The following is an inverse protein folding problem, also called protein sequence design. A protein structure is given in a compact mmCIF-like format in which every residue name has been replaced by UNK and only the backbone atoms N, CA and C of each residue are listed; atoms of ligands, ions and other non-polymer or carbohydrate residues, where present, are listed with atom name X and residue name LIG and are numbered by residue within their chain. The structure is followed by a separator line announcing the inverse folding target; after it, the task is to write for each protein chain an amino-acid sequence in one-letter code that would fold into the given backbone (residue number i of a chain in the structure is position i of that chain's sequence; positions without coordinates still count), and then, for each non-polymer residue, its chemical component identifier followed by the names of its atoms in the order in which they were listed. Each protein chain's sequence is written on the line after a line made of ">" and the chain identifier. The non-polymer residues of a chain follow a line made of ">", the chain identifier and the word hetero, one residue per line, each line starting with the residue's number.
data_IF_674947390709
#
_entry.id   IF_674947390709
#
_cell.length_a   1.000
_cell.length_b   1.000
_cell.length_c   1.000
_cell.angle_alpha   90.00
_cell.angle_beta   90.00
_cell.angle_gamma   90.00
#
_symmetry.space_group_name_H-M   'P 1'
#
loop_
_entity.id
_entity.type
_entity.pdbx_description
1 polymer ?
#
# COMPACT_ATOMS: atom_id res chain seq x y z
N UNK A 1 16.18 13.61 24.54
CA UNK A 1 16.77 13.00 23.77
C UNK A 1 17.27 13.94 22.78
N UNK A 2 18.80 13.71 22.54
CA UNK A 2 19.39 14.89 21.51
C UNK A 2 19.31 14.56 20.46
N UNK A 3 18.24 14.34 20.03
CA UNK A 3 18.11 13.71 18.20
C UNK A 3 19.51 14.89 17.17
N UNK A 4 19.76 13.55 16.46
CA UNK A 4 21.37 14.62 15.05
C UNK A 4 20.47 13.96 14.20
N UNK A 5 20.43 15.42 13.30
CA UNK A 5 20.14 15.09 11.98
C UNK A 5 21.20 14.74 11.06
N UNK A 6 21.27 13.49 10.66
CA UNK A 6 22.47 12.65 10.07
C UNK A 6 22.13 12.79 8.50
N UNK A 7 21.03 13.38 7.74
CA UNK A 7 21.19 14.19 6.71
C UNK A 7 21.37 15.46 6.45
N UNK A 8 20.71 16.07 7.40
CA UNK A 8 21.82 17.81 6.92
C UNK A 8 23.58 17.58 7.36
N UNK A 9 23.86 16.72 8.60
CA UNK A 9 25.29 16.56 8.55
C UNK A 9 25.68 15.53 6.79
N UNK A 10 24.94 15.47 6.19
CA UNK A 10 25.33 14.67 5.12
C UNK A 10 25.50 15.71 3.68
N UNK A 11 24.03 16.51 4.23
CA UNK A 11 24.40 17.37 3.08
C UNK A 11 25.76 18.38 3.20
N UNK A 12 25.59 18.58 4.30
CA UNK A 12 26.70 20.00 4.33
C UNK A 12 28.35 19.17 3.78
N UNK A 13 28.56 18.24 3.79
CA UNK A 13 29.27 17.13 3.61
C UNK A 13 29.24 16.99 1.57
N UNK A 14 27.95 16.89 1.35
CA UNK A 14 27.90 16.72 -0.10
C UNK A 14 28.18 18.18 -0.90
N UNK A 15 27.63 18.93 0.05
CA UNK A 15 27.79 20.79 -0.78
C UNK A 15 29.57 20.70 -1.41
N UNK A 16 30.03 20.35 0.18
CA UNK A 16 31.56 20.80 0.28
C UNK A 16 32.35 20.23 -0.61
N UNK A 17 31.88 18.61 -1.06
CA UNK A 17 31.72 17.44 -2.04
C UNK A 17 31.47 18.03 -3.16
N UNK A 18 30.72 18.70 -3.49
CA UNK A 18 30.36 19.07 -4.74
C UNK A 18 31.02 20.18 -5.42
N UNK A 19 31.25 21.31 -4.45
CA UNK A 19 32.29 22.58 -4.33
C UNK A 19 33.84 22.00 -4.99
N UNK A 20 34.51 21.04 -4.52
CA UNK A 20 35.47 20.54 -4.60
C UNK A 20 35.50 19.54 -5.63
N UNK A 21 34.62 19.66 -6.84
CA UNK A 21 34.41 18.28 -7.85
C UNK A 21 33.83 19.32 -8.97
N UNK A 22 33.62 20.82 -8.69
CA UNK A 22 32.76 21.34 -9.47
C UNK A 22 33.11 20.89 -11.11
N UNK A 23 32.44 21.00 -11.91
CA UNK A 23 32.72 20.31 -13.36
C UNK A 23 32.90 18.87 -13.69
N UNK A 24 33.24 18.06 -12.53
CA UNK A 24 33.97 17.33 -12.86
C UNK A 24 32.76 15.62 -13.44
N UNK A 25 31.57 16.16 -12.84
CA UNK A 25 30.33 15.16 -13.14
C UNK A 25 28.82 15.95 -13.46
N UNK A 26 28.31 15.24 -14.69
CA UNK A 26 26.93 16.02 -14.98
C UNK A 26 26.09 15.37 -13.73
N UNK A 27 24.40 16.22 -14.13
CA UNK A 27 23.53 15.97 -13.40
C UNK A 27 22.90 14.57 -13.39
N UNK A 28 23.12 13.62 -14.04
CA UNK A 28 23.28 12.30 -14.45
C UNK A 28 23.90 11.39 -13.46
N UNK A 29 25.21 11.74 -13.55
CA UNK A 29 26.19 11.16 -13.02
C UNK A 29 26.03 11.38 -11.33
N UNK A 30 25.52 12.76 -10.93
CA UNK A 30 25.37 13.09 -9.38
C UNK A 30 24.39 11.96 -9.08
N UNK A 31 23.45 11.82 -10.09
CA UNK A 31 22.04 10.82 -9.19
C UNK A 31 22.48 9.61 -8.55
N UNK A 32 23.96 8.87 -9.67
CA UNK A 32 24.20 7.45 -9.18
C UNK A 32 25.45 7.33 -8.30
N UNK A 33 25.66 8.85 -8.30
CA UNK A 33 26.93 9.18 -6.82
C UNK A 33 26.46 9.38 -5.60
N UNK A 34 25.58 9.71 -5.37
CA UNK A 34 24.78 10.87 -3.91
C UNK A 34 24.55 9.07 -3.23
N UNK A 35 23.52 8.12 -3.36
CA UNK A 35 23.28 7.02 -2.83
C UNK A 35 24.57 6.43 -2.51
N UNK A 36 25.78 6.44 -3.21
CA UNK A 36 27.08 5.78 -3.08
C UNK A 36 27.73 6.63 -1.77
N UNK A 37 27.86 7.86 -2.03
CA UNK A 37 28.40 9.00 -1.20
C UNK A 37 27.90 8.76 0.35
N UNK A 38 26.14 8.66 0.17
CA UNK A 38 25.53 8.31 1.48
C UNK A 38 25.29 7.35 2.32
N UNK A 39 25.38 5.80 1.42
CA UNK A 39 26.03 4.68 1.95
C UNK A 39 27.51 4.89 2.80
N UNK A 40 28.59 5.77 1.76
CA UNK A 40 30.18 5.81 2.54
C UNK A 40 29.59 6.53 4.06
N UNK A 41 29.22 7.33 3.71
CA UNK A 41 28.81 8.37 4.91
C UNK A 41 28.61 7.44 6.16
N UNK A 42 28.00 6.27 6.25
CA UNK A 42 27.47 5.63 7.28
C UNK A 42 28.58 4.94 8.10
N UNK A 43 29.45 4.92 7.10
CA UNK A 43 30.58 4.28 8.09
C UNK A 43 31.62 5.54 8.32
N UNK A 44 31.53 6.17 8.04
CA UNK A 44 32.81 7.31 8.34
C UNK A 44 32.39 8.21 9.38
N UNK A 45 33.72 8.17 10.48
CA UNK A 45 34.03 8.66 11.30
C UNK A 45 33.39 9.95 11.46
N UNK A 46 32.63 10.39 12.37
CA UNK A 46 31.93 11.85 12.84
C UNK A 46 32.35 12.42 14.27
N UNK A 47 33.16 13.44 13.98
CA UNK A 47 33.64 13.70 14.96
C UNK A 47 33.19 14.65 16.12
N UNK A 48 32.12 14.86 15.80
CA UNK A 48 30.48 15.35 16.81
C UNK A 48 30.45 14.64 17.90
N UNK A 49 29.92 13.12 17.24
CA UNK A 49 29.37 12.20 17.79
C UNK A 49 30.04 10.99 18.41
N UNK A 50 31.74 11.62 17.73
CA UNK A 50 32.46 10.62 17.93
C UNK A 50 32.58 9.17 17.92
N UNK A 51 31.73 8.81 16.66
CA UNK A 51 31.68 7.18 16.33
C UNK A 51 31.05 7.89 14.57
N UNK A 52 30.91 6.33 13.82
CA UNK A 52 30.04 6.32 12.63
C UNK A 52 28.31 6.50 13.01
N UNK A 53 27.40 6.91 11.77
CA UNK A 53 26.45 7.04 12.14
C UNK A 53 25.43 6.06 11.79
N UNK A 54 26.09 4.38 11.87
CA UNK A 54 25.56 3.21 11.84
C UNK A 54 26.15 3.22 13.01
N UNK A 55 27.17 3.09 13.80
CA UNK A 55 27.87 2.68 15.04
C UNK A 55 26.77 3.50 16.52
N UNK A 56 25.93 4.89 15.74
CA UNK A 56 25.71 5.61 16.67
C UNK A 56 24.36 4.44 16.76
N UNK A 57 23.57 4.33 15.80
CA UNK A 57 22.51 3.26 16.18
C UNK A 57 22.78 2.00 16.57
N UNK A 58 23.83 1.19 16.16
CA UNK A 58 23.91 0.18 16.51
C UNK A 58 23.96 -0.34 17.90
N UNK A 59 24.61 0.95 18.73
CA UNK A 59 24.62 0.85 20.70
C UNK A 59 23.43 0.94 20.84
N UNK A 60 22.46 1.49 20.38
CA UNK A 60 21.02 1.35 21.23
C UNK A 60 20.17 0.33 21.06
N UNK A 61 19.80 0.37 22.38
CA UNK A 61 18.87 -0.97 22.29
C UNK A 61 17.82 -1.19 21.87
N UNK A 62 16.67 -1.74 20.90
CA UNK A 62 15.33 -1.62 20.16
C UNK A 62 14.25 -0.80 20.71
N UNK A 63 14.53 -0.78 21.79
CA UNK A 63 12.99 -0.15 22.20
C UNK A 63 13.69 1.54 22.23
N UNK A 64 15.38 1.65 22.53
CA UNK A 64 16.01 2.98 22.10
C UNK A 64 16.15 3.74 20.80
N UNK A 65 16.01 2.85 19.49
CA UNK A 65 15.76 2.79 18.32
C UNK A 65 14.70 3.29 18.37
N UNK A 66 13.48 2.86 18.51
CA UNK A 66 11.78 3.13 18.43
C UNK A 66 11.83 4.67 18.79
N UNK A 67 12.12 4.55 20.42
CA UNK A 67 12.14 5.62 20.50
C UNK A 67 12.76 7.24 20.10
N UNK A 68 13.88 6.84 19.38
CA UNK A 68 14.26 7.92 18.56
C UNK A 68 13.89 7.99 17.39
N UNK A 69 12.93 7.25 16.56
CA UNK A 69 12.25 7.31 15.47
C UNK A 69 11.14 8.15 15.84
N UNK A 70 10.59 8.18 17.01
CA UNK A 70 9.24 8.57 17.35
C UNK A 70 9.32 10.02 17.75
N UNK A 71 10.63 10.36 18.03
CA UNK A 71 11.26 11.61 19.02
C UNK A 71 11.43 12.41 17.21
N UNK A 72 12.21 11.64 16.10
CA UNK A 72 12.31 12.33 14.77
C UNK A 72 11.19 13.10 14.07
N UNK A 73 10.02 12.08 14.30
CA UNK A 73 8.45 12.15 13.63
C UNK A 73 8.00 13.87 14.14
N UNK A 74 8.04 13.48 15.51
CA UNK A 74 7.69 14.28 16.31
C UNK A 74 7.96 15.85 16.51
N UNK A 75 9.16 15.94 16.34
CA UNK A 75 10.20 17.38 15.82
C UNK A 75 10.63 17.47 14.64
N UNK A 76 9.50 17.02 14.06
CA UNK A 76 9.96 17.47 12.07
C UNK A 76 11.23 17.40 11.87
N UNK A 77 12.11 16.32 12.53
CA UNK A 77 13.64 16.71 12.20
C UNK A 77 13.49 14.95 10.97
N UNK A 78 14.39 14.67 9.57
CA UNK A 78 14.10 13.65 8.67
C UNK A 78 14.82 12.34 9.46
N UNK A 79 14.16 11.74 9.21
CA UNK A 79 14.32 10.34 9.84
C UNK A 79 15.47 9.32 9.01
N UNK A 80 16.97 9.47 9.54
CA UNK A 80 18.18 8.80 8.58
C UNK A 80 17.54 7.64 8.39
N UNK A 81 18.40 7.52 7.20
CA UNK A 81 18.14 5.69 6.59
C UNK A 81 18.87 4.56 7.27
N UNK A 82 20.08 5.44 8.04
CA UNK A 82 20.71 4.36 9.06
C UNK A 82 19.87 4.07 10.35
N UNK A 83 18.77 4.77 10.69
CA UNK A 83 18.09 4.41 12.26
C UNK A 83 17.30 3.20 11.12
N UNK A 84 16.09 3.46 10.34
CA UNK A 84 15.87 2.65 9.57
C UNK A 84 16.32 1.19 9.37
N UNK A 85 17.24 1.30 8.91
CA UNK A 85 18.26 0.25 8.52
C UNK A 85 18.76 -0.84 9.24
N UNK A 86 19.36 -0.13 10.16
CA UNK A 86 19.20 -0.71 12.01
C UNK A 86 17.98 -1.24 12.78
N UNK A 87 17.12 -0.98 12.23
CA UNK A 87 15.86 -1.70 13.12
C UNK A 87 15.11 -2.20 12.04
N UNK A 88 15.62 -2.17 11.01
CA UNK A 88 14.50 -3.58 10.10
C UNK A 88 15.88 -4.78 9.87
N UNK A 89 16.98 -4.38 9.80
CA UNK A 89 18.08 -5.38 10.39
C UNK A 89 17.92 -6.63 11.36
N UNK A 90 17.33 -5.53 12.71
CA UNK A 90 17.10 -6.35 13.99
C UNK A 90 15.91 -7.41 14.09
N UNK A 91 15.03 -6.81 12.74
CA UNK A 91 13.46 -7.36 12.91
C UNK A 91 12.39 -6.68 13.60
N UNK A 92 12.81 -5.80 14.45
CA UNK A 92 12.37 -5.15 16.10
C UNK A 92 10.23 -5.04 16.00
N UNK A 93 10.00 -5.94 15.63
CA UNK A 93 8.72 -5.63 14.99
C UNK A 93 8.12 -5.35 16.06
N UNK A 94 8.10 -6.40 17.30
CA UNK A 94 7.50 -6.28 18.39
C UNK A 94 7.65 -4.67 19.33
N UNK A 95 8.77 -3.98 19.34
CA UNK A 95 9.12 -2.65 19.58
C UNK A 95 8.40 -1.82 18.95
N UNK A 96 8.35 -2.25 17.22
CA UNK A 96 7.39 -1.22 16.63
C UNK A 96 6.35 -1.27 17.00
N UNK A 97 5.28 -2.22 17.01
CA UNK A 97 4.20 -2.16 17.42
C UNK A 97 3.04 -1.64 18.27
N UNK A 98 3.30 -1.16 18.75
CA UNK A 98 3.20 0.24 19.72
C UNK A 98 3.05 1.21 18.95
N UNK A 99 3.26 1.63 18.30
CA UNK A 99 3.44 2.99 16.95
C UNK A 99 2.61 2.82 16.03
N UNK A 100 2.10 1.40 15.69
CA UNK A 100 0.81 1.48 14.82
C UNK A 100 -0.55 1.75 15.29
N UNK A 101 -0.19 1.52 16.60
CA UNK A 101 -1.68 1.90 17.42
C UNK A 101 -1.75 3.72 17.73
N UNK A 102 -0.89 4.42 17.30
CA UNK A 102 -0.30 5.46 17.45
C UNK A 102 -1.49 6.63 17.00
N UNK A 103 -2.13 7.60 17.89
CA UNK A 103 -3.24 8.82 17.54
C UNK A 103 -2.34 9.70 16.48
N UNK A 104 -1.19 9.73 16.21
CA UNK A 104 -0.56 10.45 15.12
C UNK A 104 -0.25 9.41 13.93
N UNK A 105 -1.25 9.57 12.67
CA UNK A 105 -1.21 8.77 10.86
C UNK A 105 -0.12 8.74 10.70
N UNK A 106 0.99 9.56 10.54
CA UNK A 106 2.04 9.47 10.18
C UNK A 106 2.94 9.10 11.14
N UNK A 107 3.24 8.99 12.27
CA UNK A 107 3.81 7.38 13.17
C UNK A 107 3.49 5.92 12.54
N UNK A 108 1.82 6.36 12.79
CA UNK A 108 1.08 4.78 12.27
C UNK A 108 1.77 4.46 10.77
N UNK A 109 1.78 5.20 10.10
CA UNK A 109 2.19 4.79 8.47
C UNK A 109 3.53 4.36 8.30
N UNK A 110 3.98 5.25 8.89
CA UNK A 110 5.87 4.90 8.88
C UNK A 110 5.99 3.44 9.85
N UNK A 111 5.55 3.34 10.95
CA UNK A 111 5.63 1.77 11.42
C UNK A 111 5.18 1.06 10.56
N UNK A 112 3.96 0.81 9.75
CA UNK A 112 3.44 -0.08 9.22
C UNK A 112 4.61 -0.44 8.07
N UNK A 113 4.97 0.81 7.43
CA UNK A 113 6.39 1.01 6.03
C UNK A 113 7.13 0.24 6.38
N UNK A 114 7.96 0.54 7.86
CA UNK A 114 8.82 -0.52 8.48
C UNK A 114 8.79 -2.15 8.80
N UNK A 115 7.47 -2.17 9.06
CA UNK A 115 7.59 -3.48 9.68
C UNK A 115 7.12 -4.33 8.37
N UNK A 116 5.71 -3.57 7.16
CA UNK A 116 5.35 -4.28 6.15
C UNK A 116 4.65 -6.03 6.39
N UNK A 117 4.84 -6.95 5.58
CA UNK A 117 4.09 -7.90 5.57
C UNK A 117 4.51 -8.91 7.09
N UNK A 118 5.18 -8.57 8.15
CA UNK A 118 5.39 -9.60 8.99
C UNK A 118 4.51 -9.79 10.25
N UNK A 119 3.87 -10.87 9.76
CA UNK A 119 2.77 -11.96 10.42
C UNK A 119 2.48 -11.62 11.61
N UNK A 120 3.87 -11.40 12.54
CA UNK A 120 4.03 -10.71 14.17
C UNK A 120 3.42 -9.52 14.67
N UNK A 121 2.91 -8.60 13.31
CA UNK A 121 1.74 -7.87 13.11
C UNK A 121 0.71 -7.47 12.66
N UNK A 122 0.04 -8.51 12.44
CA UNK A 122 -1.19 -9.23 12.26
C UNK A 122 -2.45 -8.40 13.18
N UNK A 123 -2.25 -9.16 14.61
CA UNK A 123 -2.95 -8.69 15.27
C UNK A 123 -3.50 -7.22 15.28
N UNK A 124 -2.39 -6.08 15.38
CA UNK A 124 -2.71 -5.07 15.13
C UNK A 124 -2.85 -4.48 13.76
N UNK A 125 -2.52 -4.92 12.49
CA UNK A 125 -3.20 -4.64 11.28
C UNK A 125 -4.70 -4.98 11.62
N UNK A 126 -5.42 -5.66 12.19
CA UNK A 126 -6.52 -6.51 11.97
C UNK A 126 -7.03 -5.02 13.36
N UNK A 127 -6.49 -4.79 14.32
CA UNK A 127 -6.73 -3.71 15.37
C UNK A 127 -7.21 -2.53 14.09
N UNK A 128 -6.59 -2.17 13.50
CA UNK A 128 -5.96 -0.91 12.58
C UNK A 128 -7.69 -0.73 11.86
N UNK A 129 -8.03 -1.87 11.49
CA UNK A 129 -9.26 -2.18 10.23
C UNK A 129 -10.56 -2.40 11.04
N UNK A 130 -10.42 -2.85 12.33
CA UNK A 130 -11.60 -2.43 13.51
C UNK A 130 -11.89 -1.02 14.06
N UNK A 131 -10.72 -0.49 13.92
CA UNK A 131 -10.56 0.59 14.49
C UNK A 131 -11.49 1.97 13.37
N UNK A 132 -12.65 2.71 14.20
CA UNK A 132 -13.54 4.02 14.13
C UNK A 132 -12.31 4.85 13.64
N UNK A 133 -11.30 5.17 14.55
CA UNK A 133 -10.68 6.55 14.51
C UNK A 133 -9.56 6.04 13.53
N UNK A 134 -8.94 4.97 13.11
CA UNK A 134 -8.10 4.70 12.42
C UNK A 134 -7.90 5.75 10.84
N UNK A 135 -6.93 6.25 10.48
CA UNK A 135 -6.55 7.05 9.62
C UNK A 135 -7.39 5.92 8.19
N UNK A 136 -7.96 6.38 6.79
CA UNK A 136 -8.73 5.52 6.01
C UNK A 136 -7.30 4.96 4.79
N UNK A 137 -6.30 5.73 4.85
CA UNK A 137 -5.40 5.43 3.73
C UNK A 137 -4.49 4.65 4.70
N UNK A 138 -4.37 4.56 6.01
CA UNK A 138 -3.64 3.23 6.94
C UNK A 138 -4.43 2.63 6.60
N UNK A 139 -5.43 2.54 6.87
CA UNK A 139 -6.45 1.23 6.56
C UNK A 139 -6.45 0.03 5.36
N UNK A 140 -6.27 1.85 4.57
CA UNK A 140 -6.61 1.06 2.53
C UNK A 140 -4.77 0.15 2.38
N UNK A 141 -3.86 0.98 3.27
CA UNK A 141 -2.73 -0.10 3.09
C UNK A 141 -2.40 -1.11 3.86
N UNK A 142 -3.34 -1.58 5.16
CA UNK A 142 -2.90 -2.93 5.56
C UNK A 142 -3.91 -3.54 5.03
N UNK A 143 -5.18 -3.23 4.22
CA UNK A 143 -5.76 -3.72 2.60
C UNK A 143 -4.94 -4.76 2.07
N UNK A 144 -3.90 -3.79 1.28
CA UNK A 144 -2.66 -4.25 0.23
C UNK A 144 -2.28 -5.10 0.48
N UNK A 145 -1.60 -5.21 1.95
CA UNK A 145 -0.80 -5.98 2.69
C UNK A 145 -1.54 -7.31 2.89
N UNK A 146 -2.45 -7.16 3.21
CA UNK A 146 -3.48 -8.30 3.25
C UNK A 146 -4.16 -9.01 2.38
N UNK A 147 -4.11 -8.70 1.39
CA UNK A 147 -4.20 -9.00 -0.09
C UNK A 147 -3.34 -10.11 -0.29
N UNK A 148 -2.08 -9.47 -0.47
CA UNK A 148 -1.19 -10.60 -0.54
C UNK A 148 -0.87 -11.76 0.31
N UNK A 149 -1.76 -11.71 1.36
CA UNK A 149 -1.28 -12.60 2.51
C UNK A 149 -2.83 -13.32 2.52
N UNK A 150 -3.60 -13.02 1.57
CA UNK A 150 -5.23 -13.58 1.86
C UNK A 150 -5.47 -14.83 2.38
N UNK A 151 -5.25 -16.15 1.93
CA UNK A 151 -5.30 -17.43 2.93
C UNK A 151 -4.55 -17.58 3.87
N UNK A 152 -3.75 -17.29 4.41
CA UNK A 152 -3.20 -16.93 5.45
C UNK A 152 -3.80 -16.57 6.44
N UNK A 153 -4.31 -15.29 6.11
CA UNK A 153 -5.53 -14.61 6.90
C UNK A 153 -6.60 -14.79 7.31
N UNK A 154 -7.32 -15.56 6.30
CA UNK A 154 -8.92 -16.14 5.43
C UNK A 154 -9.94 -16.32 6.53
N UNK A 155 -9.32 -17.03 7.81
CA UNK A 155 -10.52 -17.12 8.96
C UNK A 155 -10.40 -16.29 10.13
N UNK A 156 -9.38 -15.45 9.94
CA UNK A 156 -9.85 -13.99 10.85
C UNK A 156 -11.02 -13.34 10.13
N UNK A 157 -10.46 -12.95 8.80
CA UNK A 157 -11.40 -12.01 7.83
C UNK A 157 -12.35 -12.15 7.87
N UNK A 158 -12.83 -13.80 7.66
CA UNK A 158 -14.44 -14.69 7.70
C UNK A 158 -14.79 -13.97 8.98
N UNK A 159 -14.11 -14.35 9.94
CA UNK A 159 -15.00 -13.70 11.59
C UNK A 159 -15.41 -12.36 11.82
N UNK A 160 -14.42 -11.57 10.82
CA UNK A 160 -14.83 -10.44 11.32
C UNK A 160 -16.26 -9.77 10.13
N UNK A 161 -15.78 -10.32 9.27
CA UNK A 161 -17.43 -10.42 8.05
C UNK A 161 -18.42 -10.66 9.07
N UNK A 162 -18.21 -12.13 9.33
CA UNK A 162 -19.57 -12.37 10.18
C UNK A 162 -20.16 -11.80 11.48
N UNK A 163 -19.22 -10.80 12.11
CA UNK A 163 -19.62 -9.69 13.32
C UNK A 163 -20.06 -8.67 12.23
N UNK A 164 -20.10 -8.19 11.26
CA UNK A 164 -19.81 -6.65 10.30
C UNK A 164 -19.17 -6.12 10.63
N UNK A 165 -17.98 -6.26 10.84
CA UNK A 165 -17.05 -5.35 11.18
C UNK A 165 -16.13 -5.26 9.85
N UNK A 166 -15.84 -4.01 9.80
CA UNK A 166 -15.37 -3.49 8.18
C UNK A 166 -15.43 -4.84 7.05
N UNK A 167 -16.59 -4.75 6.98
CA UNK A 167 -16.85 -5.93 6.04
C UNK A 167 -16.87 -5.39 4.53
N UNK A 168 -16.55 -4.39 4.27
CA UNK A 168 -15.95 -4.18 2.35
C UNK A 168 -14.22 -4.52 2.58
N UNK A 169 -13.68 -4.02 3.89
CA UNK A 169 -11.99 -4.56 3.79
C UNK A 169 -11.99 -6.46 3.99
N UNK A 170 -12.97 -6.49 4.70
CA UNK A 170 -12.70 -7.95 4.54
C UNK A 170 -13.34 -9.16 3.62
N UNK A 171 -14.60 -8.13 2.76
CA UNK A 171 -14.59 -9.05 1.69
C UNK A 171 -13.17 -8.49 0.22
N UNK A 172 -12.73 -7.33 0.54
CA UNK A 172 -12.02 -7.31 -0.92
C UNK A 172 -10.48 -7.88 -0.09
N UNK A 173 -10.26 -8.39 0.99
CA UNK A 173 -9.42 -9.23 0.88
C UNK A 173 -9.79 -10.37 0.82
N UNK A 174 -10.95 -11.13 1.54
CA UNK A 174 -11.43 -12.50 1.01
C UNK A 174 -11.14 -12.77 -0.44
N UNK A 175 -11.47 -11.51 -1.34
CA UNK A 175 -11.43 -12.14 -2.94
C UNK A 175 -10.18 -12.32 -3.07
N UNK A 176 -8.75 -12.32 -2.83
CA UNK A 176 -7.95 -12.63 -2.96
C UNK A 176 -7.44 -13.97 -3.01
N UNK A 177 -8.05 -14.41 -2.06
CA UNK A 177 -7.81 -16.08 -1.75
C UNK A 177 -7.78 -16.89 -2.83
N UNK A 178 -6.76 -18.02 -2.79
CA UNK A 178 -6.05 -18.85 -4.00
C UNK A 178 -6.77 -20.12 -3.62
N UNK A 179 -6.59 -20.23 -2.53
CA UNK A 179 -7.28 -21.51 -1.94
C UNK A 179 -8.49 -21.80 -1.77
N UNK A 180 -9.36 -22.36 -2.82
CA UNK A 180 -10.85 -22.09 -2.69
C UNK A 180 -11.45 -22.49 -2.02
N UNK A 181 -12.44 -22.06 -1.29
CA UNK A 181 -13.35 -22.05 -0.01
C UNK A 181 -14.44 -21.86 -0.49
N UNK A 182 -15.38 -22.88 -0.25
CA UNK A 182 -16.64 -22.66 -0.49
C UNK A 182 -17.70 -21.50 0.33
N UNK A 183 -17.27 -21.05 1.59
CA UNK A 183 -17.85 -20.02 2.35
C UNK A 183 -17.14 -18.40 2.08
N UNK A 184 -16.50 -18.54 1.11
CA UNK A 184 -15.88 -17.28 0.34
C UNK A 184 -16.68 -16.47 -0.50
N UNK A 185 -16.29 -18.07 -1.69
CA UNK A 185 -17.12 -17.93 -2.65
C UNK A 185 -18.98 -17.65 -2.69
N UNK A 186 -19.52 -17.88 -1.39
CA UNK A 186 -20.89 -18.23 -0.76
C UNK A 186 -20.72 -16.85 -0.82
N UNK A 187 -19.95 -16.01 -0.18
CA UNK A 187 -20.54 -14.74 0.40
C UNK A 187 -19.68 -14.01 -0.58
N UNK A 188 -19.09 -13.83 -1.50
CA UNK A 188 -18.98 -12.83 -2.46
C UNK A 188 -19.57 -12.98 -3.76
N UNK A 189 -20.32 -13.97 -3.71
CA UNK A 189 -21.69 -14.02 -4.64
C UNK A 189 -22.97 -13.58 -4.18
N UNK A 190 -23.07 -13.62 -2.37
CA UNK A 190 -24.17 -12.83 -1.76
C UNK A 190 -23.57 -11.85 -1.88
N UNK A 191 -22.60 -11.04 -1.86
CA UNK A 191 -22.20 -9.42 -2.23
C UNK A 191 -23.18 -9.13 -3.44
N UNK A 192 -22.47 -10.08 -4.54
CA UNK A 192 -22.36 -9.25 -5.96
C UNK A 192 -24.43 -9.26 -6.14
N UNK A 193 -25.37 -10.06 -5.04
CA UNK A 193 -26.60 -10.59 -5.73
C UNK A 193 -27.45 -9.36 -4.94
N UNK A 194 -26.67 -8.42 -3.77
CA UNK A 194 -27.53 -7.34 -3.51
C UNK A 194 -27.02 -6.11 -4.43
N UNK A 195 -26.79 -6.01 -5.74
CA UNK A 195 -26.82 -5.05 -6.10
C UNK A 195 -26.15 -3.59 -6.17
N UNK A 196 -25.52 -3.46 -4.61
CA UNK A 196 -24.65 -2.57 -4.12
C UNK A 196 -23.40 -2.65 -4.35
N UNK A 197 -22.64 -1.75 -5.42
CA UNK A 197 -21.31 -1.36 -5.59
C UNK A 197 -21.24 -2.50 -6.64
N UNK A 198 -22.14 -2.69 -7.65
CA UNK A 198 -22.04 -3.74 -8.70
C UNK A 198 -20.14 -3.81 -9.55
N UNK A 199 -19.90 -2.44 -10.04
CA UNK A 199 -18.95 -2.47 -10.42
C UNK A 199 -17.68 -3.14 -9.26
N UNK A 200 -17.36 -2.85 -7.92
CA UNK A 200 -16.75 -3.35 -7.35
C UNK A 200 -16.77 -5.06 -7.21
N UNK A 201 -18.45 -5.27 -7.10
CA UNK A 201 -18.46 -7.04 -6.44
C UNK A 201 -18.58 -7.86 -7.90
N UNK A 202 -18.49 -7.22 -9.33
CA UNK A 202 -18.08 -7.91 -10.28
C UNK A 202 -16.56 -8.18 -10.34
N UNK A 203 -15.56 -7.05 -10.05
CA UNK A 203 -13.92 -7.40 -9.90
C UNK A 203 -13.21 -8.31 -8.73
N UNK A 204 -14.18 -8.52 -7.40
CA UNK A 204 -14.13 -9.48 -6.51
C UNK A 204 -14.57 -10.83 -6.82
N UNK A 205 -15.53 -11.20 -8.12
CA UNK A 205 -15.61 -12.36 -7.90
C UNK A 205 -14.78 -13.09 -9.35
N UNK A 206 -13.72 -11.88 -10.33
CA UNK A 206 -13.23 -11.93 -11.16
C UNK A 206 -11.64 -12.27 -10.44
N UNK A 207 -11.23 -11.55 -9.53
CA UNK A 207 -10.26 -12.06 -8.68
C UNK A 207 -9.88 -12.93 -8.20
N UNK A 208 -11.56 -13.43 -7.22
CA UNK A 208 -11.39 -15.03 -6.58
C UNK A 208 -10.82 -15.78 -8.02
N UNK A 209 -11.72 -15.79 -8.90
CA UNK A 209 -11.05 -17.01 -9.94
C UNK A 209 -11.84 -17.81 -10.53
N UNK A 210 -13.42 -17.85 -9.74
CA UNK A 210 -13.77 -19.08 -9.52
C UNK A 210 -14.83 -19.17 -10.73
N UNK A 211 -15.02 -20.22 -12.04
CA UNK A 211 -15.73 -20.09 -12.87
C UNK A 211 -17.06 -20.36 -12.74
N UNK A 212 -17.31 -21.06 -11.97
CA UNK A 212 -18.91 -21.04 -11.41
C UNK A 212 -19.22 -19.52 -11.48
N UNK A 213 -19.15 -18.74 -11.36
CA UNK A 213 -19.90 -17.37 -11.05
C UNK A 213 -19.94 -16.94 -12.75
N UNK A 214 -19.26 -17.33 -13.42
CA UNK A 214 -19.61 -16.60 -14.86
C UNK A 214 -21.20 -17.11 -15.12
N UNK A 215 -22.09 -17.89 -15.31
CA UNK A 215 -23.41 -17.63 -15.66
C UNK A 215 -24.26 -16.35 -14.90
N UNK A 216 -23.76 -16.41 -13.75
CA UNK A 216 -23.96 -15.18 -12.97
C UNK A 216 -24.07 -13.68 -13.45
N UNK A 217 -22.85 -14.01 -13.56
CA UNK A 217 -22.52 -12.48 -14.78
C UNK A 217 -22.95 -12.29 -15.93
N UNK A 218 -22.93 -13.70 -17.07
CA UNK A 218 -23.54 -13.43 -18.27
C UNK A 218 -24.96 -13.05 -18.04
N UNK A 219 -25.82 -13.12 -16.76
CA UNK A 219 -26.90 -13.05 -16.55
C UNK A 219 -27.37 -11.57 -16.14
N UNK A 220 -26.35 -11.38 -15.18
CA UNK A 220 -26.21 -9.54 -15.21
C UNK A 220 -26.44 -9.00 -16.02
N UNK A 221 -24.93 -8.72 -17.48
CA UNK A 221 -24.73 -8.25 -17.72
C UNK A 221 -26.04 -8.14 -19.27
N UNK A 222 -26.83 -8.62 -19.18
CA UNK A 222 -28.24 -8.78 -20.25
C UNK A 222 -28.79 -7.58 -19.52
N UNK A 223 -28.41 -6.79 -18.58
CA UNK A 223 -29.58 -5.95 -18.12
C UNK A 223 -29.20 -4.91 -19.29
N UNK A 224 -30.50 -4.22 -19.65
CA UNK A 224 -30.02 -3.27 -20.81
C UNK A 224 -30.00 -1.66 -20.06
N UNK A 225 -30.39 -1.83 -18.64
CA UNK A 225 -30.53 -0.67 -18.10
C UNK A 225 -29.01 -0.07 -17.07
N UNK A 226 -27.96 -1.33 -17.28
CA UNK A 226 -26.54 -0.83 -16.96
C UNK A 226 -25.94 0.48 -17.44
N UNK A 227 -25.70 1.40 -16.31
CA UNK A 227 -24.34 1.97 -16.87
C UNK A 227 -23.85 1.87 -17.75
N UNK A 228 -23.01 2.69 -18.41
CA UNK A 228 -21.29 1.68 -18.64
C UNK A 228 -20.50 1.35 -18.04
N UNK A 229 -20.41 2.13 -16.47
CA UNK A 229 -18.88 1.44 -15.96
C UNK A 229 -19.49 0.01 -15.76
N UNK A 230 -20.64 0.25 -15.15
CA UNK A 230 -21.37 -1.51 -14.53
C UNK A 230 -21.00 -1.94 -15.74
N UNK A 231 -21.46 -2.03 -17.14
CA UNK A 231 -21.11 -3.08 -17.92
C UNK A 231 -19.32 -3.27 -18.39
N UNK A 232 -19.02 -2.20 -18.42
CA UNK A 232 -17.41 -2.30 -18.53
C UNK A 232 -16.75 -3.62 -17.50
N UNK A 233 -16.95 -3.72 -16.17
CA UNK A 233 -16.56 -4.12 -15.28
C UNK A 233 -17.22 -5.52 -15.17
N UNK A 234 -18.55 -5.66 -14.97
CA UNK A 234 -19.28 -7.18 -15.42
C UNK A 234 -18.45 -7.67 -16.97
N UNK A 235 -18.41 -6.61 -17.69
CA UNK A 235 -17.55 -7.53 -19.45
C UNK A 235 -15.75 -7.91 -18.45
N UNK A 236 -15.34 -7.03 -18.22
CA UNK A 236 -13.60 -7.20 -17.59
C UNK A 236 -13.73 -8.83 -16.69
N UNK A 237 -14.91 -9.06 -15.70
CA UNK A 237 -15.36 -9.90 -14.86
C UNK A 237 -15.40 -11.64 -15.74
N UNK A 238 -16.13 -11.52 -16.40
CA UNK A 238 -16.38 -12.22 -17.50
C UNK A 238 -15.66 -12.99 -18.21
N UNK A 239 -14.75 -11.81 -18.69
CA UNK A 239 -13.46 -12.20 -19.70
C UNK A 239 -12.42 -13.06 -18.62
N UNK A 240 -12.50 -12.46 -17.84
CA UNK A 240 -11.01 -12.81 -16.64
C UNK A 240 -11.11 -14.02 -16.31
N UNK A 241 -12.67 -14.67 -16.33
CA UNK A 241 -13.42 -15.75 -16.22
C UNK A 241 -13.35 -16.73 -17.00
N UNK A 242 -12.90 -16.26 -18.42
CA UNK A 242 -12.56 -17.14 -19.60
C UNK A 242 -14.43 -17.27 -20.20
N UNK A 243 -15.31 -16.20 -19.57
CA UNK A 243 -16.26 -16.34 -20.84
C UNK A 243 -16.04 -14.78 -21.72
N UNK A 244 -17.12 -14.65 -22.54
CA UNK A 244 -17.16 -13.65 -23.86
C UNK A 244 -18.34 -13.06 -23.54
N UNK A 245 -18.48 -11.94 -23.93
CA UNK A 245 -19.87 -11.03 -24.24
C UNK A 245 -19.52 -10.23 -25.41
N UNK A 246 -20.51 -10.36 -26.54
CA UNK A 246 -20.27 -9.47 -27.64
C UNK A 246 -21.21 -8.62 -28.18
N UNK A 247 -22.85 -8.79 -27.35
CA UNK A 247 -24.00 -8.29 -27.71
C UNK A 247 -23.90 -6.60 -27.68
N UNK A 248 -24.29 -6.12 -28.82
CA UNK A 248 -23.85 -4.82 -29.37
C UNK A 248 -24.81 -4.20 -28.15
N UNK A 249 -23.63 -2.75 -27.42
CA UNK A 249 -24.56 -1.98 -26.48
C UNK A 249 -24.11 -0.26 -27.28
N UNK A 250 -25.11 0.48 -26.64
CA UNK A 250 -25.31 1.86 -26.64
C UNK A 250 -24.97 2.38 -25.83
N UNK A 251 -23.45 3.53 -25.55
CA UNK A 251 -23.45 4.19 -24.54
C UNK A 251 -23.71 5.61 -24.89
N UNK A 252 -23.80 6.03 -25.77
CA UNK A 252 -23.80 7.33 -26.94
C UNK A 252 -24.21 8.67 -25.62
N UNK A 253 -25.73 7.95 -24.85
CA UNK A 253 -26.48 9.06 -23.79
C UNK A 253 -25.38 9.30 -22.60
N UNK A 254 -24.77 8.15 -22.27
CA UNK A 254 -23.79 7.54 -20.88
C UNK A 254 -23.29 8.91 -20.44
N UNK A 255 -23.22 9.66 -19.65
CA UNK A 255 -22.36 10.50 -18.74
C UNK A 255 -20.81 9.90 -18.60
N UNK A 256 -20.39 9.11 -18.25
CA UNK A 256 -19.48 8.08 -17.89
C UNK A 256 -18.91 7.86 -19.13
N UNK A 257 -19.40 6.97 -20.24
CA UNK A 257 -18.56 7.31 -21.51
C UNK A 257 -18.47 8.29 -22.17
N UNK A 258 -19.72 9.19 -22.12
CA UNK A 258 -18.83 11.09 -22.65
C UNK A 258 -17.65 11.22 -21.75
N UNK A 259 -17.54 11.04 -20.69
CA UNK A 259 -16.23 11.61 -20.41
C UNK A 259 -14.91 11.03 -20.05
N UNK A 260 -14.73 9.64 -20.25
CA UNK A 260 -14.00 8.35 -21.24
C UNK A 260 -13.93 9.18 -22.20
N UNK A 261 -14.76 9.04 -23.45
CA UNK A 261 -13.82 9.31 -25.02
C UNK A 261 -13.42 11.01 -24.95
N UNK A 262 -13.79 11.95 -23.87
CA UNK A 262 -13.53 13.73 -24.27
C UNK A 262 -11.94 13.21 -23.47
N UNK A 263 -12.01 12.72 -22.54
CA UNK A 263 -10.11 12.41 -21.82
C UNK A 263 -9.39 11.82 -22.75
N UNK A 264 -9.56 10.50 -23.66
CA UNK A 264 -8.78 9.93 -24.45
C UNK A 264 -8.73 10.66 -25.97
N UNK A 265 -9.65 11.48 -26.35
CA UNK A 265 -9.39 12.56 -27.23
C UNK A 265 -8.25 13.92 -26.85
N UNK A 266 -8.35 14.29 -25.67
CA UNK A 266 -7.32 15.04 -25.52
C UNK A 266 -5.95 14.54 -24.93
N UNK A 267 -5.75 13.43 -24.41
CA UNK A 267 -5.00 12.60 -24.60
C UNK A 267 -3.84 12.54 -25.46
N UNK A 268 -5.22 12.18 -26.68
CA UNK A 268 -4.38 11.41 -28.26
C UNK A 268 -3.83 13.47 -29.04
N UNK A 269 -4.39 14.42 -28.37
CA UNK A 269 -3.97 15.68 -28.87
C UNK A 269 -2.94 16.26 -28.47
N UNK A 270 -2.47 15.94 -27.11
CA UNK A 270 -1.32 16.50 -26.16
C UNK A 270 0.14 15.36 -26.73
N UNK A 271 -0.14 13.85 -27.50
CA UNK A 271 1.18 13.46 -28.27
C UNK A 271 1.18 13.60 -29.50
N UNK A 272 0.44 14.90 -30.03
CA UNK A 272 0.71 15.24 -31.70
C UNK A 272 1.23 16.12 -31.83
N UNK A 273 0.97 17.29 -29.96
CA UNK A 273 2.02 18.63 -30.57
C UNK A 273 3.31 18.48 -29.81
#
# INVERSE_FOLDING_TARGET
>A
MKLIDFDGLFDEKLTQFMEENKNKYTEKQWEDIIPKLYKKFGDTFVAKIKCTPKEYYAKMTDSQLVETLSAHLQSDVPVPEFLCAEIETRGAVETLTPMLLSSDSQTAAYALNLIGDDARAYDCYFAILQSETADEDLKNDVVEIFKLHADEVKEFALSLYEKQIASEAMLEILSRIKERDERVYDLLVKAFKTDENLPMRASYLAAYGDDRALPMLLARIEDKTLGFVDFQELKYAIEALGGEYDEPRDFSDDKDYIAVEASQASAKNKFVS
#
